data_IF_228863437203
#
_entry.id   IF_228863437203
#
_cell.length_a   1.000
_cell.length_b   1.000
_cell.length_c   1.000
_cell.angle_alpha   90.00
_cell.angle_beta   90.00
_cell.angle_gamma   90.00
#
_symmetry.space_group_name_H-M   'P 1'
#
loop_
_entity.id
_entity.type
_entity.pdbx_description
1 polymer ?
#
# COMPACT_ATOMS: atom_id res chain seq x y z
N UNK A 1 0.30 30.49 -1.44
CA UNK A 1 0.45 30.66 -2.63
C UNK A 1 1.80 30.31 -2.84
N UNK A 2 1.52 29.43 -4.00
CA UNK A 2 2.72 28.57 -4.72
C UNK A 2 2.99 28.86 -5.93
N UNK A 3 3.94 29.44 -6.22
CA UNK A 3 3.94 29.76 -8.17
C UNK A 3 4.49 28.56 -8.62
N UNK A 4 3.95 28.50 -9.69
CA UNK A 4 3.81 27.48 -10.87
C UNK A 4 3.34 27.88 -12.16
N UNK A 5 4.64 28.34 -13.24
CA UNK A 5 4.26 27.97 -15.03
C UNK A 5 3.11 29.66 -14.94
N UNK A 6 3.85 30.93 -14.23
CA UNK A 6 2.69 32.26 -14.06
C UNK A 6 1.73 31.89 -13.11
N UNK A 7 1.51 30.83 -12.83
CA UNK A 7 0.09 30.62 -12.16
C UNK A 7 0.34 30.99 -10.45
N UNK A 8 -0.61 30.79 -9.89
CA UNK A 8 -0.10 30.65 -8.45
C UNK A 8 -1.48 29.62 -7.17
N UNK A 9 -0.87 28.66 -6.76
CA UNK A 9 -1.66 28.13 -6.35
C UNK A 9 -1.98 27.99 -4.95
N UNK A 10 -3.58 27.50 -4.18
CA UNK A 10 -3.30 27.76 -2.74
C UNK A 10 -2.61 26.51 -2.24
N UNK A 11 -2.11 25.95 -2.47
CA UNK A 11 -1.35 25.01 -1.95
C UNK A 11 0.05 23.93 -2.77
N UNK A 12 0.57 23.53 -1.88
CA UNK A 12 1.81 22.79 -2.74
C UNK A 12 1.17 21.67 -3.69
N UNK A 13 0.40 21.26 -2.75
CA UNK A 13 -0.21 19.87 -3.90
C UNK A 13 -0.76 19.98 -5.15
N UNK A 14 -1.59 21.20 -5.76
CA UNK A 14 -1.81 21.67 -6.62
C UNK A 14 -0.99 22.22 -7.24
N UNK A 15 -0.07 22.67 -6.67
CA UNK A 15 0.77 23.24 -7.77
C UNK A 15 2.21 22.13 -8.38
N UNK A 16 2.31 21.13 -7.61
CA UNK A 16 2.92 19.74 -7.81
C UNK A 16 2.10 18.75 -9.10
N UNK A 17 0.62 18.79 -8.67
CA UNK A 17 -0.66 18.31 -9.67
C UNK A 17 -0.32 19.03 -11.00
N UNK A 18 -0.26 20.59 -11.33
CA UNK A 18 0.32 21.29 -12.06
C UNK A 18 1.30 21.05 -12.70
N UNK A 19 2.01 20.79 -11.75
CA UNK A 19 3.63 20.19 -12.52
C UNK A 19 3.58 18.75 -13.26
N UNK A 20 2.75 17.60 -12.84
CA UNK A 20 2.73 16.59 -13.40
C UNK A 20 1.78 16.80 -14.50
N UNK A 21 0.89 17.56 -14.26
CA UNK A 21 0.31 17.30 -15.95
C UNK A 21 0.63 18.30 -16.97
N UNK A 22 2.25 18.87 -16.54
CA UNK A 22 2.38 19.66 -17.71
C UNK A 22 3.87 18.42 -18.02
N UNK A 23 4.24 17.79 -17.26
CA UNK A 23 5.25 16.96 -17.23
C UNK A 23 4.41 15.71 -18.44
N UNK A 24 3.50 15.29 -18.28
CA UNK A 24 2.55 14.17 -19.04
C UNK A 24 2.09 14.70 -20.04
N UNK A 25 2.55 16.13 -20.41
CA UNK A 25 2.18 16.69 -21.34
C UNK A 25 0.05 16.22 -21.43
N UNK A 26 -0.47 16.67 -20.18
CA UNK A 26 -1.95 16.84 -19.92
C UNK A 26 -2.07 18.23 -20.46
N UNK A 27 -3.28 18.60 -21.23
CA UNK A 27 -3.49 20.46 -21.91
C UNK A 27 -4.28 20.39 -20.34
N UNK A 28 -4.14 21.67 -19.59
CA UNK A 28 -4.70 22.13 -18.40
C UNK A 28 -5.09 23.41 -18.52
N UNK A 29 -6.20 24.26 -17.37
CA UNK A 29 -6.24 24.99 -17.04
C UNK A 29 -6.71 25.42 -15.39
N UNK A 30 -6.09 26.13 -14.91
CA UNK A 30 -6.55 26.36 -13.30
C UNK A 30 -7.93 27.62 -12.82
N UNK A 31 -8.57 26.73 -12.87
CA UNK A 31 -10.29 27.52 -12.39
C UNK A 31 -10.30 28.08 -11.00
N UNK A 32 -9.47 29.38 -10.37
CA UNK A 32 -9.10 29.67 -9.95
C UNK A 32 -10.53 30.21 -8.58
N UNK A 33 -11.61 30.48 -9.68
CA UNK A 33 -13.23 30.34 -8.67
C UNK A 33 -13.73 29.15 -8.07
N UNK A 34 -13.05 27.54 -8.77
CA UNK A 34 -13.58 26.66 -8.13
C UNK A 34 -12.21 25.85 -7.38
N UNK A 35 -11.34 26.52 -7.23
CA UNK A 35 -9.96 25.72 -6.89
C UNK A 35 -9.62 24.39 -7.51
N UNK A 36 -10.02 24.24 -8.79
CA UNK A 36 -10.06 23.15 -9.77
C UNK A 36 -9.23 23.08 -10.79
N UNK A 37 -8.74 22.10 -11.43
CA UNK A 37 -7.75 22.38 -12.68
C UNK A 37 -8.87 21.66 -13.93
N UNK A 38 -8.65 22.09 -14.84
CA UNK A 38 -9.60 21.89 -16.35
C UNK A 38 -8.54 21.06 -17.05
N UNK A 39 -8.72 19.63 -17.22
CA UNK A 39 -7.73 18.65 -17.87
C UNK A 39 -8.53 19.29 -19.44
N UNK A 40 -7.98 19.46 -20.48
CA UNK A 40 -8.31 19.81 -21.81
C UNK A 40 -7.86 18.26 -22.22
N UNK A 41 -8.05 17.61 -22.11
CA UNK A 41 -7.68 16.23 -22.61
C UNK A 41 -9.25 15.68 -23.71
N UNK A 42 -9.17 14.04 -23.81
CA UNK A 42 -10.10 13.60 -24.98
C UNK A 42 -11.72 14.17 -24.18
N UNK A 43 -11.95 13.89 -23.09
CA UNK A 43 -12.82 13.94 -22.11
C UNK A 43 -12.52 14.92 -20.97
N UNK A 44 -13.20 16.16 -21.39
CA UNK A 44 -12.70 17.27 -20.52
C UNK A 44 -12.99 17.30 -19.23
N UNK A 45 -12.51 16.73 -18.20
CA UNK A 45 -12.22 16.95 -16.77
C UNK A 45 -11.81 17.67 -15.57
N UNK A 46 -12.44 17.80 -14.95
CA UNK A 46 -12.83 18.68 -13.55
C UNK A 46 -12.22 18.30 -12.34
N UNK A 47 -10.64 18.55 -12.45
CA UNK A 47 -9.77 17.58 -11.31
C UNK A 47 -9.82 18.41 -9.97
N UNK A 48 -10.25 17.91 -9.03
CA UNK A 48 -10.06 18.56 -7.83
C UNK A 48 -9.26 18.21 -6.80
N UNK A 49 -8.05 19.06 -6.44
CA UNK A 49 -7.52 18.65 -5.46
C UNK A 49 -7.61 18.28 -3.77
N UNK A 50 -7.32 17.57 -2.88
CA UNK A 50 -7.57 17.45 -1.85
C UNK A 50 -6.49 17.23 -0.98
N UNK A 51 -6.85 17.25 0.37
CA UNK A 51 -5.61 16.91 1.05
C UNK A 51 -5.77 14.99 1.18
N UNK A 52 -6.61 14.26 0.95
CA UNK A 52 -7.04 13.61 1.23
C UNK A 52 -5.63 12.67 0.50
N UNK A 53 -5.39 11.82 1.46
CA UNK A 53 -4.20 10.57 0.97
C UNK A 53 -4.15 8.88 0.76
N UNK A 54 -5.59 8.76 1.48
CA UNK A 54 -6.26 7.44 0.96
C UNK A 54 -7.73 7.00 0.28
N UNK A 55 -8.09 6.43 -0.39
CA UNK A 55 -9.44 6.25 -0.83
C UNK A 55 -10.62 6.87 -0.10
N UNK A 56 -10.75 6.34 0.83
CA UNK A 56 -11.64 6.37 2.07
C UNK A 56 -12.08 7.66 2.47
N UNK A 57 -10.68 8.80 2.50
CA UNK A 57 -10.90 10.40 2.33
C UNK A 57 -11.35 10.67 1.31
N UNK A 58 -11.28 10.09 0.29
CA UNK A 58 -11.50 10.97 -0.84
C UNK A 58 -13.11 10.31 -1.27
N UNK A 59 -13.82 9.28 -0.89
CA UNK A 59 -15.02 8.99 -0.89
C UNK A 59 -15.91 9.75 0.32
N UNK A 60 -15.01 10.24 1.21
CA UNK A 60 -15.74 10.65 2.45
C UNK A 60 -15.89 12.82 2.11
N UNK A 61 -14.95 12.59 1.16
CA UNK A 61 -14.73 14.08 0.51
C UNK A 61 -15.74 13.91 -0.63
N UNK A 62 -16.08 13.14 -1.33
CA UNK A 62 -17.74 13.01 -2.36
C UNK A 62 -18.78 13.15 -1.55
N UNK A 63 -19.13 12.46 -0.44
CA UNK A 63 -19.93 12.63 -0.22
C UNK A 63 -20.52 13.37 1.00
N UNK A 64 -19.39 14.32 1.52
CA UNK A 64 -20.06 15.33 2.39
C UNK A 64 -19.68 16.69 1.68
N UNK A 65 -18.86 16.34 0.62
CA UNK A 65 -18.53 18.02 -0.13
C UNK A 65 -19.56 18.29 -1.02
N UNK A 66 -19.56 20.09 -1.13
CA UNK A 66 -20.48 20.84 -2.30
C UNK A 66 -19.48 20.60 -3.78
N UNK A 67 -19.83 19.71 -4.29
CA UNK A 67 -18.56 19.45 -5.51
C UNK A 67 -19.55 20.65 -6.19
N UNK A 68 -18.39 21.48 -7.40
CA UNK A 68 -18.82 22.35 -8.04
C UNK A 68 -19.94 21.80 -9.29
N UNK A 69 -20.67 22.51 -9.94
CA UNK A 69 -21.07 22.71 -11.53
C UNK A 69 -20.40 22.08 -12.21
N UNK A 70 -20.28 20.92 -12.48
CA UNK A 70 -19.77 20.30 -14.06
C UNK A 70 -20.98 20.01 -14.77
N UNK A 71 -20.39 19.71 -16.20
CA UNK A 71 -21.76 18.49 -16.92
C UNK A 71 -20.88 17.80 -17.51
N UNK A 72 -19.45 17.67 -17.30
CA UNK A 72 -18.50 16.52 -18.01
C UNK A 72 -17.69 15.57 -16.31
N UNK A 73 -17.14 14.96 -16.45
CA UNK A 73 -16.26 14.39 -15.69
C UNK A 73 -15.87 14.79 -14.40
N UNK A 74 -15.70 14.56 -12.99
CA UNK A 74 -14.94 15.40 -12.39
C UNK A 74 -13.93 14.20 -11.31
N UNK A 75 -12.81 14.44 -11.23
CA UNK A 75 -11.69 13.67 -10.85
C UNK A 75 -11.22 14.11 -9.32
N UNK A 76 -11.55 13.59 -8.77
CA UNK A 76 -11.15 13.94 -7.17
C UNK A 76 -9.53 13.31 -6.70
N UNK A 77 -8.85 13.86 -6.30
CA UNK A 77 -6.85 13.48 -6.36
C UNK A 77 -7.06 13.94 -5.33
N UNK A 78 -6.00 12.88 -4.76
CA UNK A 78 -5.46 13.41 -3.79
C UNK A 78 -4.46 14.13 -4.11
N UNK A 79 -3.09 13.66 -2.15
CA UNK A 79 -1.96 14.55 -2.66
C UNK A 79 -0.86 14.07 -3.17
N UNK A 80 -0.62 13.15 -3.89
CA UNK A 80 -0.19 12.50 -4.86
C UNK A 80 -1.21 11.10 -6.17
N UNK A 81 -0.62 10.66 -6.83
CA UNK A 81 -0.97 9.82 -8.17
C UNK A 81 -0.87 8.30 -7.28
N UNK A 82 -0.59 8.36 -6.51
CA UNK A 82 -0.82 6.42 -5.82
C UNK A 82 -0.40 6.82 -4.42
N UNK A 83 -1.22 5.98 -3.56
CA UNK A 83 -1.53 5.70 -2.06
C UNK A 83 -0.42 4.96 -1.53
N UNK A 84 0.21 3.65 -2.07
CA UNK A 84 1.85 3.31 -2.24
C UNK A 84 2.34 2.70 -3.71
N UNK A 85 3.32 2.06 -2.97
CA UNK A 85 4.42 2.16 -4.26
C UNK A 85 4.20 0.74 -5.11
N UNK A 86 2.49 0.17 -5.21
CA UNK A 86 2.07 -0.93 -5.83
C UNK A 86 0.85 -0.39 -6.31
N UNK A 87 0.37 0.46 -5.56
CA UNK A 87 -1.09 1.31 -6.12
C UNK A 87 -1.14 2.48 -7.19
N UNK A 88 -0.82 2.16 -8.57
CA UNK A 88 -1.28 3.53 -9.70
C UNK A 88 -2.62 4.05 -9.05
N UNK A 89 -3.41 4.85 -7.71
CA UNK A 89 -4.28 4.98 -8.39
C UNK A 89 -4.78 6.55 -8.41
N UNK A 90 -4.86 6.76 -9.34
CA UNK A 90 -4.97 8.75 -9.30
C UNK A 90 -6.15 9.47 -8.50
N UNK A 91 -6.70 8.81 -8.41
CA UNK A 91 -8.19 9.09 -7.03
C UNK A 91 -9.15 8.64 -7.29
N UNK A 92 -10.31 9.29 -7.50
CA UNK A 92 -11.60 9.33 -7.73
C UNK A 92 -12.28 9.94 -8.82
N UNK A 93 -13.03 8.72 -9.63
CA UNK A 93 -13.22 9.32 -11.02
C UNK A 93 -15.06 9.69 -11.00
N UNK A 94 -15.67 10.46 -11.14
CA UNK A 94 -16.83 10.86 -11.30
C UNK A 94 -17.84 11.14 -12.40
N UNK A 95 -18.19 10.32 -13.33
CA UNK A 95 -19.11 9.84 -14.47
C UNK A 95 -20.29 10.64 -14.63
N UNK A 96 -20.40 11.43 -15.28
CA UNK A 96 -21.64 11.81 -15.15
C UNK A 96 -22.75 10.69 -15.58
N UNK A 97 -24.06 10.97 -14.84
CA UNK A 97 -25.14 10.08 -15.12
C UNK A 97 -26.46 10.63 -15.11
N UNK A 98 -27.52 10.60 -16.19
CA UNK A 98 -28.68 11.12 -16.26
C UNK A 98 -29.91 10.35 -15.56
N UNK A 99 -30.38 10.91 -14.29
CA UNK A 99 -31.59 9.77 -13.42
C UNK A 99 -32.62 10.18 -14.98
N UNK A 100 -33.34 9.74 -15.19
CA UNK A 100 -35.10 10.22 -15.28
C UNK A 100 -35.52 10.92 -14.38
N UNK A 101 -35.80 12.53 -14.94
CA UNK A 101 -36.77 12.93 -13.98
C UNK A 101 -36.15 13.93 -12.87
N UNK A 102 -34.92 13.65 -12.84
CA UNK A 102 -33.82 14.74 -11.46
C UNK A 102 -33.16 15.63 -12.60
N UNK A 103 -33.50 17.00 -12.00
CA UNK A 103 -32.82 18.55 -12.84
C UNK A 103 -31.34 18.57 -11.57
N UNK A 104 -30.18 18.40 -13.06
CA UNK A 104 -28.57 18.14 -12.14
C UNK A 104 -28.53 16.69 -13.05
N UNK A 105 -26.98 16.73 -12.66
CA UNK A 105 -26.04 15.77 -12.87
C UNK A 105 -25.56 14.71 -11.44
N UNK A 106 -26.06 13.80 -11.45
CA UNK A 106 -25.69 12.42 -10.49
C UNK A 106 -24.24 12.22 -10.78
N UNK A 107 -23.52 12.08 -10.21
CA UNK A 107 -21.90 10.99 -10.56
C UNK A 107 -21.94 9.83 -9.91
N UNK A 108 -21.71 9.00 -11.15
CA UNK A 108 -20.99 7.54 -10.27
C UNK A 108 -19.56 7.62 -10.52
N UNK A 109 -19.35 7.68 -9.45
CA UNK A 109 -17.55 7.63 -8.66
C UNK A 109 -17.14 6.28 -8.30
N UNK A 110 -16.40 6.02 -8.70
CA UNK A 110 -15.24 5.00 -8.60
C UNK A 110 -13.72 5.21 -8.65
N UNK A 111 -13.14 4.51 -8.05
CA UNK A 111 -11.34 4.71 -8.47
C UNK A 111 -11.44 4.83 -9.80
N UNK A 112 -10.24 5.41 -9.91
CA UNK A 112 -9.56 6.03 -10.94
C UNK A 112 -8.47 5.69 -11.15
N UNK A 113 -7.45 4.27 -11.97
CA UNK A 113 -6.65 3.91 -11.96
C UNK A 113 -6.06 4.46 -13.22
N UNK A 114 -4.38 4.74 -12.99
CA UNK A 114 -3.08 5.08 -13.86
C UNK A 114 -2.80 3.85 -14.79
N UNK A 115 -3.13 4.48 -15.63
CA UNK A 115 -2.47 3.12 -16.77
C UNK A 115 -1.68 3.76 -18.26
N UNK A 116 -0.76 2.98 -18.36
CA UNK A 116 -0.18 3.33 -19.76
C UNK A 116 -0.86 2.93 -21.05
N UNK A 117 -1.63 3.65 -21.86
CA UNK A 117 -2.56 3.26 -23.05
C UNK A 117 -1.77 2.90 -23.86
N UNK A 118 -2.04 1.50 -24.03
CA UNK A 118 -0.99 0.67 -25.19
C UNK A 118 -1.37 0.73 -26.74
N UNK A 119 -2.24 1.87 -27.03
CA UNK A 119 -2.66 2.23 -28.33
C UNK A 119 -2.21 3.70 -28.75
N UNK A 120 -2.11 4.27 -27.54
CA UNK A 120 -1.51 6.00 -27.87
C UNK A 120 -0.83 6.27 -27.30
N UNK A 121 0.13 5.48 -26.42
CA UNK A 121 1.56 5.30 -25.66
C UNK A 121 1.74 6.27 -25.13
N UNK A 122 0.36 6.76 -24.23
CA UNK A 122 0.36 7.86 -23.14
C UNK A 122 -0.01 7.20 -21.83
N UNK A 123 0.28 8.09 -20.99
CA UNK A 123 -0.43 7.78 -19.32
C UNK A 123 -1.37 8.30 -19.58
N UNK A 124 -2.22 7.45 -18.71
CA UNK A 124 -4.05 7.85 -19.10
C UNK A 124 -4.80 7.54 -17.46
N UNK A 125 -5.74 7.64 -17.29
CA UNK A 125 -6.62 6.81 -16.67
C UNK A 125 -7.90 6.10 -17.01
N UNK A 126 -8.62 6.23 -16.28
CA UNK A 126 -10.11 5.19 -16.13
C UNK A 126 -10.95 4.81 -15.64
N UNK A 127 -12.38 4.71 -15.44
CA UNK A 127 -12.98 4.64 -14.36
C UNK A 127 -13.23 3.11 -14.27
N UNK A 128 -12.71 2.68 -12.65
CA UNK A 128 -12.64 1.23 -12.64
C UNK A 128 -13.97 0.43 -12.88
N UNK A 129 -14.65 0.92 -12.50
CA UNK A 129 -16.56 0.30 -12.64
C UNK A 129 -17.32 0.59 -13.84
N UNK A 130 -17.17 1.72 -14.53
CA UNK A 130 -17.63 2.02 -15.91
C UNK A 130 -17.17 1.86 -16.88
N UNK A 131 -16.67 3.44 -17.63
CA UNK A 131 -15.59 3.04 -19.05
C UNK A 131 -14.30 3.50 -18.54
N UNK A 132 -13.77 2.02 -19.08
CA UNK A 132 -12.55 1.80 -19.36
C UNK A 132 -11.47 2.77 -20.43
N UNK A 133 -12.33 4.14 -21.07
CA UNK A 133 -11.75 4.47 -21.86
C UNK A 133 -10.61 5.57 -21.72
N UNK A 134 -9.85 5.42 -22.60
CA UNK A 134 -8.45 6.52 -22.00
C UNK A 134 -8.64 7.73 -22.03
N UNK A 135 -9.05 8.69 -20.96
CA UNK A 135 -9.10 9.62 -21.23
C UNK A 135 -7.97 10.93 -21.72
N UNK A 136 -7.02 10.16 -21.90
CA UNK A 136 -6.10 11.34 -22.66
C UNK A 136 -6.36 10.99 -24.54
N UNK A 137 -6.85 10.02 -25.00
CA UNK A 137 -6.79 9.71 -26.37
C UNK A 137 -8.21 9.50 -26.87
N UNK A 138 -8.80 8.91 -25.96
CA UNK A 138 -10.22 8.47 -25.94
C UNK A 138 -9.97 7.00 -26.84
N UNK A 139 -9.16 6.30 -27.11
CA UNK A 139 -8.77 4.77 -27.40
C UNK A 139 -9.85 3.86 -26.30
N UNK A 140 -10.73 3.29 -26.94
CA UNK A 140 -11.81 2.15 -25.92
C UNK A 140 -12.12 0.88 -26.97
N UNK A 141 -11.11 0.18 -26.22
CA UNK A 141 -11.32 -1.34 -26.84
C UNK A 141 -11.56 -2.39 -25.59
N UNK A 142 -12.65 -2.14 -24.61
CA UNK A 142 -12.83 -2.68 -23.65
C UNK A 142 -11.25 -2.35 -22.53
N UNK A 143 -11.12 -3.68 -21.62
CA UNK A 143 -9.60 -3.72 -20.91
C UNK A 143 -8.51 -4.05 -22.11
N UNK A 144 -8.54 -4.16 -23.48
CA UNK A 144 -7.30 -4.41 -24.08
C UNK A 144 -6.49 -3.70 -24.36
N UNK A 145 -6.50 -2.04 -23.89
CA UNK A 145 -6.09 -1.06 -24.60
C UNK A 145 -5.28 -0.68 -23.06
N UNK A 146 -5.82 -1.36 -21.81
CA UNK A 146 -5.15 -1.02 -20.15
C UNK A 146 -3.76 -1.54 -20.12
N UNK A 147 -2.99 -1.11 -20.56
CA UNK A 147 -1.04 -1.65 -20.12
C UNK A 147 -0.95 -1.33 -18.14
N UNK A 148 0.41 -2.28 -18.10
CA UNK A 148 0.82 -2.60 -17.13
C UNK A 148 1.37 -0.99 -16.45
N UNK A 149 1.39 -0.50 -15.60
CA UNK A 149 2.02 0.58 -14.90
C UNK A 149 2.70 0.54 -13.86
N UNK A 150 4.12 0.86 -13.68
CA UNK A 150 5.11 0.41 -12.37
C UNK A 150 4.30 1.48 -11.33
N UNK A 151 4.31 1.59 -10.45
CA UNK A 151 4.44 2.12 -9.24
C UNK A 151 5.79 3.06 -8.72
N UNK A 152 6.25 2.10 -8.87
CA UNK A 152 8.13 2.90 -8.88
C UNK A 152 8.63 3.64 -9.90
N UNK A 153 8.15 3.57 -11.04
CA UNK A 153 8.20 4.62 -12.67
C UNK A 153 7.76 5.57 -12.12
N UNK A 154 6.38 5.83 -11.85
CA UNK A 154 5.50 6.21 -11.95
C UNK A 154 5.76 7.83 -10.44
N UNK A 155 6.13 7.03 -9.83
CA UNK A 155 6.34 7.60 -7.92
C UNK A 155 7.86 8.67 -8.87
N UNK A 156 9.00 8.12 -9.52
CA UNK A 156 9.88 8.90 -10.11
C UNK A 156 9.41 9.96 -11.27
N UNK A 157 8.27 9.24 -12.09
CA UNK A 157 8.37 10.80 -12.33
C UNK A 157 7.41 11.78 -11.83
N UNK A 158 6.60 11.42 -10.86
CA UNK A 158 5.89 12.36 -10.26
C UNK A 158 7.69 13.13 -9.53
N UNK A 159 8.36 12.66 -8.96
CA UNK A 159 9.20 13.21 -7.96
C UNK A 159 10.09 14.43 -8.86
N UNK A 160 10.40 13.82 -10.75
CA UNK A 160 11.30 14.02 -11.85
C UNK A 160 10.09 15.33 -11.99
N UNK A 161 8.91 15.79 -11.86
CA UNK A 161 7.99 16.72 -12.77
C UNK A 161 8.31 17.72 -11.58
N UNK A 162 8.08 17.65 -10.59
CA UNK A 162 8.60 18.08 -9.18
C UNK A 162 9.92 19.04 -9.09
N UNK A 163 10.97 17.81 -9.57
CA UNK A 163 12.38 18.65 -9.57
C UNK A 163 12.49 19.32 -10.83
N UNK A 164 12.29 19.57 -11.75
CA UNK A 164 11.94 19.88 -13.12
C UNK A 164 11.50 21.67 -12.84
N UNK A 165 10.11 21.78 -11.76
CA UNK A 165 9.26 22.62 -11.67
C UNK A 165 10.03 23.42 -10.30
N UNK A 166 11.18 23.14 -9.87
CA UNK A 166 11.74 23.81 -8.86
C UNK A 166 10.68 23.73 -7.80
N UNK A 167 9.65 22.97 -7.55
CA UNK A 167 9.03 22.75 -6.27
C UNK A 167 9.39 21.69 -5.36
N UNK A 168 10.40 20.71 -5.46
CA UNK A 168 11.16 20.20 -4.85
C UNK A 168 12.52 21.01 -3.85
N UNK A 169 12.69 22.49 -4.06
CA UNK A 169 13.59 23.22 -3.39
C UNK A 169 13.41 23.85 -2.18
N UNK A 170 12.38 23.66 -1.92
CA UNK A 170 12.11 24.20 0.06
C UNK A 170 12.15 23.16 0.82
N UNK A 171 13.28 22.01 0.38
CA UNK A 171 13.59 21.16 0.90
C UNK A 171 15.67 21.09 1.44
N UNK A 172 15.82 21.54 0.21
CA UNK A 172 16.95 22.17 -0.15
C UNK A 172 17.55 23.22 1.18
N UNK A 173 17.04 24.09 1.29
CA UNK A 173 17.11 25.73 2.09
C UNK A 173 17.27 24.72 3.40
N UNK A 174 16.66 23.87 4.18
CA UNK A 174 16.41 23.37 5.48
C UNK A 174 17.64 22.17 5.17
N UNK A 175 18.41 21.72 4.17
CA UNK A 175 19.40 20.95 3.74
C UNK A 175 20.54 21.30 4.62
N UNK A 176 21.10 22.84 4.28
CA UNK A 176 22.06 23.54 4.45
C UNK A 176 22.45 24.00 6.05
N UNK A 177 21.17 23.47 6.82
CA UNK A 177 20.92 23.97 8.57
C UNK A 177 21.72 22.54 8.66
N UNK A 178 21.16 21.34 8.34
CA UNK A 178 21.21 20.02 8.61
C UNK A 178 22.26 19.12 7.86
N UNK A 179 23.29 19.77 7.64
CA UNK A 179 24.58 19.34 7.54
C UNK A 179 25.70 19.65 8.67
N UNK A 180 25.18 20.02 9.49
CA UNK A 180 25.51 20.35 11.16
C UNK A 180 25.06 19.65 12.53
N UNK A 181 24.04 18.68 12.08
CA UNK A 181 23.06 17.57 12.93
C UNK A 181 23.38 16.34 12.12
N UNK A 182 24.56 15.76 11.57
CA UNK A 182 24.44 14.67 11.18
C UNK A 182 25.39 13.77 12.40
N UNK A 183 26.10 14.76 13.88
CA UNK A 183 26.18 14.15 14.45
C UNK A 183 26.14 14.51 15.79
N UNK A 184 25.24 13.59 16.66
CA UNK A 184 24.43 13.33 18.18
C UNK A 184 23.32 13.69 17.37
N UNK A 185 22.47 12.56 17.24
CA UNK A 185 21.27 12.25 18.15
C UNK A 185 21.23 10.56 17.81
N UNK A 186 22.34 9.77 17.93
CA UNK A 186 22.00 8.63 18.77
C UNK A 186 20.87 8.29 19.60
N UNK A 187 19.75 7.29 19.21
CA UNK A 187 18.60 7.01 19.79
C UNK A 187 17.58 7.74 19.69
N UNK A 188 16.21 6.82 19.17
CA UNK A 188 14.87 6.97 19.12
C UNK A 188 13.94 7.31 18.10
N UNK A 189 14.04 6.59 17.32
CA UNK A 189 12.81 5.75 16.55
C UNK A 189 11.51 6.40 16.03
N UNK A 190 11.37 7.49 14.99
CA UNK A 190 9.87 6.55 14.07
C UNK A 190 10.03 6.81 12.59
N UNK A 191 10.67 5.53 12.34
CA UNK A 191 10.22 5.47 11.02
C UNK A 191 8.99 3.98 11.54
N UNK A 192 7.78 5.05 10.38
CA UNK A 192 6.69 4.01 10.84
C UNK A 192 6.38 3.39 9.62
N UNK A 193 7.30 2.45 9.90
CA UNK A 193 7.17 1.18 8.75
C UNK A 193 6.27 0.44 9.34
N UNK A 194 5.04 0.37 8.74
CA UNK A 194 4.08 -0.57 8.35
C UNK A 194 4.24 -2.25 8.24
N UNK A 195 5.09 -2.75 8.62
CA UNK A 195 6.17 -3.73 9.09
C UNK A 195 4.85 -4.84 9.86
N UNK A 196 4.85 -5.83 8.38
CA UNK A 196 3.38 -7.03 9.02
C UNK A 196 4.42 -7.76 10.40
N UNK A 197 5.48 -7.83 10.90
CA UNK A 197 5.82 -8.13 11.86
C UNK A 197 5.31 -7.35 13.34
N UNK A 198 5.43 -8.26 14.37
CA UNK A 198 5.27 -8.01 15.92
C UNK A 198 6.03 -6.91 16.48
N UNK A 199 6.03 -5.35 16.70
CA UNK A 199 7.14 -4.59 17.07
C UNK A 199 7.07 -4.58 18.63
N UNK A 200 7.16 -5.69 19.23
CA UNK A 200 7.16 -5.90 20.61
C UNK A 200 8.55 -6.06 21.15
N UNK A 201 9.32 -6.29 20.42
CA UNK A 201 10.62 -6.47 21.07
C UNK A 201 11.59 -4.85 21.47
N UNK A 202 12.33 -4.76 22.18
CA UNK A 202 12.61 -3.18 22.31
C UNK A 202 14.13 -3.19 21.30
N UNK A 203 14.77 -4.52 21.28
CA UNK A 203 15.97 -4.25 19.93
C UNK A 203 15.77 -6.26 19.59
N UNK A 204 15.07 -5.57 18.32
CA UNK A 204 15.07 -6.93 17.06
C UNK A 204 16.54 -7.58 16.93
N UNK A 205 16.84 -8.70 16.93
CA UNK A 205 17.81 -9.13 16.07
C UNK A 205 17.66 -8.99 14.25
N UNK A 206 18.34 -7.85 13.58
CA UNK A 206 17.96 -7.91 11.73
C UNK A 206 18.44 -8.77 11.13
N UNK A 207 17.68 -9.56 10.53
CA UNK A 207 18.51 -10.49 9.36
C UNK A 207 17.53 -10.35 7.78
N UNK A 208 18.51 -10.12 6.85
CA UNK A 208 17.96 -10.07 5.47
C UNK A 208 16.95 -9.17 6.05
N UNK A 209 16.94 -8.18 6.47
CA UNK A 209 15.66 -7.01 6.28
C UNK A 209 14.46 -7.41 7.42
N UNK A 210 14.48 -8.58 7.87
CA UNK A 210 13.48 -9.49 8.77
C UNK A 210 13.77 -9.10 10.41
N UNK A 211 12.91 -8.73 11.48
CA UNK A 211 13.01 -8.91 12.94
C UNK A 211 12.68 -10.10 13.47
N UNK A 212 13.88 -10.29 14.51
CA UNK A 212 13.61 -11.86 15.36
C UNK A 212 13.57 -11.58 16.58
N UNK A 213 12.69 -12.04 17.70
CA UNK A 213 13.59 -11.88 19.04
C UNK A 213 14.33 -12.24 19.55
N UNK A 214 15.07 -13.48 19.09
CA UNK A 214 15.96 -14.29 19.11
C UNK A 214 16.67 -15.10 18.29
N UNK A 215 18.32 -15.08 18.97
CA UNK A 215 19.41 -16.42 17.67
C UNK A 215 18.21 -17.17 17.16
N UNK A 216 17.60 -18.18 18.19
CA UNK A 216 17.09 -19.53 17.79
C UNK A 216 16.12 -19.04 16.86
N UNK A 217 15.36 -18.34 16.42
CA UNK A 217 14.28 -17.39 15.95
C UNK A 217 15.33 -17.11 13.94
N UNK A 218 16.37 -16.66 13.97
CA UNK A 218 17.07 -16.67 13.20
C UNK A 218 17.76 -17.71 12.57
N UNK A 219 17.77 -18.62 13.81
CA UNK A 219 18.34 -20.29 12.70
C UNK A 219 17.47 -21.08 12.17
N UNK A 220 16.50 -20.81 12.73
CA UNK A 220 15.21 -21.56 12.29
C UNK A 220 14.73 -20.82 10.18
N UNK A 221 15.35 -19.28 10.32
CA UNK A 221 15.39 -18.77 9.08
C UNK A 221 16.11 -18.94 8.51
N UNK A 222 17.26 -19.66 8.70
CA UNK A 222 18.49 -19.66 7.62
C UNK A 222 18.17 -20.95 7.31
N UNK A 223 17.88 -21.80 8.41
CA UNK A 223 17.03 -23.19 7.54
C UNK A 223 15.88 -23.33 6.71
N UNK A 224 15.19 -22.33 6.60
CA UNK A 224 14.08 -22.36 5.99
C UNK A 224 14.42 -21.67 4.43
N UNK A 225 15.24 -20.49 4.14
CA UNK A 225 15.47 -20.03 3.10
C UNK A 225 16.84 -21.24 2.50
N UNK A 226 17.43 -21.42 3.52
CA UNK A 226 18.37 -23.15 2.67
C UNK A 226 17.26 -23.91 1.82
N UNK A 227 15.78 -24.37 2.33
CA UNK A 227 14.93 -24.75 1.55
C UNK A 227 14.31 -24.62 0.47
N UNK A 228 14.99 -22.98 0.61
CA UNK A 228 14.36 -21.92 -0.11
C UNK A 228 12.24 -22.02 -0.30
N UNK A 229 11.88 -21.77 0.82
CA UNK A 229 10.35 -21.88 1.34
C UNK A 229 10.13 -20.52 1.49
N UNK A 230 8.75 -20.34 1.04
CA UNK A 230 8.19 -18.72 1.70
C UNK A 230 7.90 -18.73 3.18
N UNK A 231 8.18 -18.28 3.80
CA UNK A 231 7.80 -18.01 5.34
C UNK A 231 7.96 -16.10 5.73
N UNK A 232 6.96 -15.91 7.14
CA UNK A 232 7.01 -14.82 7.23
C UNK A 232 7.07 -15.11 8.79
N UNK A 233 8.48 -14.36 9.32
CA UNK A 233 8.51 -14.15 11.01
C UNK A 233 7.58 -13.63 11.15
N UNK A 234 7.43 -13.98 13.03
CA UNK A 234 6.97 -12.77 13.48
C UNK A 234 5.37 -11.64 13.44
N UNK A 235 4.55 -13.07 12.07
CA UNK A 235 3.77 -11.91 11.81
C UNK A 235 2.70 -11.49 12.56
N UNK A 236 1.85 -10.57 12.36
CA UNK A 236 0.51 -10.84 12.72
C UNK A 236 -0.95 -10.81 12.15
N UNK A 237 -0.98 -12.31 12.49
CA UNK A 237 -2.40 -12.51 12.31
C UNK A 237 -4.03 -12.00 13.17
N UNK A 238 -4.85 -11.63 12.42
CA UNK A 238 -6.12 -11.45 12.75
C UNK A 238 -7.28 -12.06 12.68
N UNK A 239 -7.60 -12.96 14.03
CA UNK A 239 -8.36 -13.96 14.22
C UNK A 239 -9.24 -14.15 14.18
N UNK A 240 -10.60 -14.92 14.45
CA UNK A 240 -11.60 -15.01 15.27
C UNK A 240 -12.91 -14.62 14.36
N UNK A 241 -13.76 -15.99 14.89
CA UNK A 241 -15.45 -15.73 14.34
C UNK A 241 -16.42 -14.92 14.57
N UNK A 242 -16.17 -14.49 16.27
CA UNK A 242 -17.50 -13.81 16.72
C UNK A 242 -16.49 -12.43 17.29
N UNK A 243 -15.62 -12.62 18.12
CA UNK A 243 -14.65 -11.47 18.58
C UNK A 243 -13.12 -11.55 18.08
N UNK A 244 -12.54 -10.90 17.27
CA UNK A 244 -11.72 -10.51 16.41
C UNK A 244 -10.19 -10.22 17.44
N UNK A 245 -9.31 -10.96 17.39
CA UNK A 245 -7.97 -10.91 17.98
C UNK A 245 -6.73 -11.06 17.59
N UNK A 246 -5.77 -10.54 17.68
CA UNK A 246 -4.51 -9.85 17.05
C UNK A 246 -4.28 -11.35 17.71
N UNK A 247 -2.44 -12.45 16.99
CA UNK A 247 -2.27 -13.31 17.37
C UNK A 247 -1.06 -13.55 16.55
N UNK A 248 -0.03 -14.07 16.89
CA UNK A 248 1.51 -13.61 16.15
C UNK A 248 2.10 -14.86 16.86
N UNK A 249 2.43 -15.58 15.25
CA UNK A 249 2.83 -16.86 15.37
C UNK A 249 4.16 -16.35 14.97
N UNK A 250 5.26 -17.41 15.34
CA UNK A 250 6.78 -16.97 15.33
C UNK A 250 7.01 -17.35 14.16
N UNK A 251 6.64 -18.23 13.05
CA UNK A 251 6.49 -18.59 11.91
C UNK A 251 5.44 -18.82 11.69
N UNK A 252 5.10 -17.99 10.07
CA UNK A 252 3.99 -18.49 9.04
C UNK A 252 4.68 -19.26 8.08
N UNK A 253 4.83 -20.28 7.38
CA UNK A 253 5.23 -21.22 6.27
C UNK A 253 4.13 -21.13 5.53
N UNK A 254 4.69 -20.97 4.07
CA UNK A 254 4.12 -21.77 2.92
C UNK A 254 4.77 -22.48 1.98
N UNK A 255 4.22 -23.59 2.09
CA UNK A 255 4.92 -24.82 1.58
C UNK A 255 3.72 -25.84 0.26
N UNK A 256 4.43 -26.20 -0.38
CA UNK A 256 3.38 -26.93 -1.77
C UNK A 256 2.02 -26.33 -1.88
N UNK A 257 1.65 -25.41 -1.54
CA UNK A 257 0.26 -24.46 -2.03
C UNK A 257 -0.06 -24.86 -0.01
N UNK A 258 0.47 -25.26 0.92
CA UNK A 258 -0.14 -25.45 2.17
C UNK A 258 0.11 -24.55 3.13
N UNK A 259 -0.85 -23.86 4.05
CA UNK A 259 -0.01 -22.91 5.43
C UNK A 259 0.34 -23.96 6.45
N UNK A 260 1.31 -23.37 6.99
CA UNK A 260 1.34 -24.35 8.10
C UNK A 260 2.04 -22.76 9.22
N UNK A 261 2.15 -23.16 10.87
CA UNK A 261 2.99 -22.16 11.91
C UNK A 261 3.90 -23.20 12.41
N UNK A 262 5.31 -22.55 12.90
CA UNK A 262 6.19 -23.90 13.89
C UNK A 262 6.25 -22.27 14.71
N UNK A 263 6.02 -22.79 16.12
CA UNK A 263 6.46 -21.92 16.94
C UNK A 263 7.66 -22.63 17.34
N UNK A 264 8.65 -21.91 18.68
CA UNK A 264 9.18 -22.22 18.90
C UNK A 264 9.09 -22.02 20.41
N UNK A 265 9.17 -22.83 21.32
CA UNK A 265 8.56 -22.94 22.40
C UNK A 265 10.08 -22.36 23.95
N UNK A 266 9.52 -21.61 24.37
CA UNK A 266 10.26 -20.98 25.12
C UNK A 266 10.56 -21.74 26.92
N UNK A 267 11.56 -22.57 27.46
CA UNK A 267 12.12 -23.31 28.61
C UNK A 267 10.56 -24.29 29.39
N UNK A 268 11.17 -25.36 29.95
CA UNK A 268 10.19 -26.56 30.02
C UNK A 268 9.01 -26.21 31.52
N UNK A 269 9.06 -24.97 31.75
CA UNK A 269 8.41 -24.26 33.13
C UNK A 269 6.78 -23.88 32.84
N UNK A 270 5.90 -24.12 32.24
CA UNK A 270 4.70 -23.62 32.17
C UNK A 270 4.07 -24.56 32.76
N UNK A 271 3.32 -23.98 33.73
CA UNK A 271 2.16 -24.64 34.95
C UNK A 271 0.75 -25.13 33.86
N UNK A 272 0.06 -26.35 34.08
CA UNK A 272 -0.42 -26.47 33.37
C UNK A 272 -1.90 -25.72 32.98
N UNK A 273 -2.36 -24.43 33.38
CA UNK A 273 -3.21 -23.93 33.41
C UNK A 273 -2.50 -22.79 31.75
N UNK A 274 -1.53 -23.19 31.38
CA UNK A 274 -1.13 -22.35 30.03
C UNK A 274 -1.79 -23.21 28.91
N UNK A 275 -1.49 -24.84 29.22
CA UNK A 275 -1.77 -25.56 27.94
C UNK A 275 -2.80 -25.55 27.50
N UNK A 276 -3.89 -25.12 28.05
CA UNK A 276 -6.00 -24.57 27.81
C UNK A 276 -5.68 -23.63 27.06
N UNK A 277 -5.04 -22.61 27.12
CA UNK A 277 -4.60 -21.42 26.07
C UNK A 277 -4.11 -21.46 25.29
N UNK A 278 -3.05 -22.37 25.17
CA UNK A 278 -2.08 -22.66 23.94
C UNK A 278 -2.90 -23.15 22.95
N UNK A 279 -3.71 -24.37 23.32
CA UNK A 279 -4.07 -25.13 22.16
C UNK A 279 -6.08 -24.37 22.00
N UNK A 280 -5.86 -23.38 22.75
CA UNK A 280 -7.23 -22.26 22.33
C UNK A 280 -6.64 -22.07 21.02
N UNK A 281 -5.81 -21.11 20.99
CA UNK A 281 -4.77 -20.17 20.34
C UNK A 281 -4.54 -21.14 18.75
N UNK A 282 -4.01 -21.87 19.16
CA UNK A 282 -3.62 -23.40 17.67
C UNK A 282 -4.84 -24.10 16.87
N UNK A 283 -6.35 -24.28 17.48
CA UNK A 283 -6.76 -24.39 17.24
C UNK A 283 -7.56 -23.06 16.52
N UNK A 284 -7.63 -22.03 16.93
CA UNK A 284 -8.05 -21.02 16.20
C UNK A 284 -7.49 -20.82 15.08
N UNK A 285 -6.22 -21.27 14.85
CA UNK A 285 -5.55 -21.08 13.36
C UNK A 285 -5.93 -21.78 12.55
N UNK A 286 -6.06 -23.30 13.35
CA UNK A 286 -6.50 -24.63 11.97
C UNK A 286 -8.29 -24.41 12.01
N UNK A 287 -8.92 -23.24 12.41
CA UNK A 287 -10.18 -23.13 12.06
C UNK A 287 -10.38 -22.16 11.06
N UNK A 288 -8.85 -21.37 10.49
CA UNK A 288 -8.95 -20.09 9.93
C UNK A 288 -8.12 -20.38 8.37
N UNK A 289 -8.00 -22.18 7.93
CA UNK A 289 -7.47 -22.66 7.17
C UNK A 289 -5.96 -23.27 7.32
N UNK A 290 -5.12 -22.90 8.46
CA UNK A 290 -3.81 -23.31 8.48
C UNK A 290 -3.79 -24.72 8.91
N UNK A 291 -3.13 -25.36 8.03
CA UNK A 291 -3.14 -27.45 8.49
C UNK A 291 -2.33 -27.45 9.00
N UNK A 292 -1.47 -26.80 10.02
CA UNK A 292 -0.64 -27.39 10.49
C UNK A 292 0.20 -26.35 11.66
N UNK A 293 -0.06 -26.64 12.62
CA UNK A 293 0.73 -25.63 13.89
C UNK A 293 1.32 -26.71 14.68
N UNK A 294 2.74 -26.37 14.31
CA UNK A 294 4.08 -27.07 15.18
C UNK A 294 4.63 -26.58 16.17
N UNK A 295 4.50 -27.32 17.33
CA UNK A 295 5.49 -26.69 18.47
C UNK A 295 7.17 -27.24 18.61
N UNK A 296 8.04 -26.29 18.69
CA UNK A 296 9.24 -27.25 18.54
C UNK A 296 10.14 -27.04 19.83
N UNK A 297 11.16 -27.69 20.90
CA UNK A 297 11.51 -27.38 21.62
C UNK A 297 12.75 -26.11 21.27
N UNK A 298 12.72 -24.87 22.39
CA UNK A 298 13.61 -23.85 22.10
C UNK A 298 15.26 -24.26 21.78
N UNK A 299 15.78 -25.34 22.14
CA UNK A 299 17.14 -26.20 22.49
C UNK A 299 17.30 -26.60 21.00
N UNK A 300 16.23 -27.59 20.67
CA UNK A 300 16.32 -28.26 19.88
C UNK A 300 16.57 -27.43 18.27
N UNK A 301 15.52 -26.22 18.18
CA UNK A 301 15.45 -25.55 17.33
C UNK A 301 17.08 -24.64 17.34
N UNK A 302 17.66 -24.42 18.21
CA UNK A 302 19.06 -23.88 18.44
C UNK A 302 19.71 -24.69 17.65
N UNK A 303 19.97 -25.81 18.17
CA UNK A 303 20.85 -26.96 18.03
C UNK A 303 20.59 -27.30 16.71
N UNK A 304 19.84 -27.74 16.28
CA UNK A 304 19.37 -28.67 14.86
C UNK A 304 18.38 -27.97 14.16
N UNK A 305 18.56 -26.97 13.58
CA UNK A 305 17.52 -25.84 12.48
C UNK A 305 17.05 -26.79 11.74
N UNK A 306 18.36 -27.46 11.05
CA UNK A 306 17.78 -28.21 9.65
C UNK A 306 16.97 -29.16 9.57
N UNK A 307 16.98 -29.63 11.03
CA UNK A 307 16.09 -31.39 10.82
C UNK A 307 15.01 -30.86 11.39
N UNK A 308 14.76 -29.87 12.17
CA UNK A 308 13.45 -29.04 12.82
C UNK A 308 12.29 -28.72 11.39
N UNK A 309 13.30 -28.10 10.88
CA UNK A 309 12.86 -26.93 8.91
C UNK A 309 12.17 -29.04 9.01
N UNK A 310 13.09 -29.67 8.37
CA UNK A 310 12.99 -30.78 7.87
C UNK A 310 11.38 -31.37 7.71
N UNK A 311 11.80 -31.75 9.23
CA UNK A 311 10.59 -32.53 10.54
C UNK A 311 9.37 -31.80 9.90
N UNK A 312 9.32 -30.62 10.12
CA UNK A 312 7.85 -29.46 9.92
C UNK A 312 7.61 -29.79 8.66
N UNK A 313 8.14 -29.25 8.11
CA UNK A 313 8.06 -29.41 6.52
C UNK A 313 7.15 -31.05 5.81
N UNK A 314 8.04 -31.84 6.47
CA UNK A 314 7.30 -33.04 6.19
C UNK A 314 6.05 -33.35 6.80
N UNK A 315 6.02 -32.74 7.96
CA UNK A 315 4.33 -33.17 8.39
C UNK A 315 3.56 -32.25 7.87
N UNK A 316 3.73 -30.68 7.54
CA UNK A 316 3.26 -29.97 6.51
C UNK A 316 2.51 -30.58 5.44
N UNK A 317 3.50 -31.36 4.77
CA UNK A 317 2.97 -32.47 3.66
C UNK A 317 2.18 -33.55 3.62
N UNK A 318 2.32 -34.02 5.41
CA UNK A 318 1.47 -35.58 4.97
C UNK A 318 0.24 -35.18 5.81
N UNK A 319 0.07 -34.16 6.37
CA UNK A 319 -1.23 -33.36 6.85
C UNK A 319 -2.30 -32.64 5.55
N UNK A 320 -2.56 -34.26 5.12
CA UNK A 320 -3.88 -33.84 3.61
C UNK A 320 -5.32 -33.33 4.36
N UNK A 321 -5.65 -32.50 3.80
CA UNK A 321 -7.90 -32.34 3.83
C UNK A 321 -8.04 -32.75 2.47
#
# INVERSE_FOLDING_TARGET
MVKYNNQEFPSLAEAQWAAFFTAEKWKWSYASQRQAFILDIKTPTLAIVTPADIPARLYAFVVNGKLPSWDKEILILGTKPFHDKYSCQLGLLGEPFHEQGKKGWDYWFAESPLMYCVECKKLSFYHAECSYHCRVSGCYDGDGHIGYLDGVELEKRWIDAQTKAGLLTAVKENRLKTTKVINYVADDKLELFQDNQASGTTNPIIWNNLRFRSKTEVKIAEALEKEKVLFFPNCKARLGFTERQNLEPDFLVCYKGKLGILEIDGSPYHPASRSAHEHKRDRLFLAHGISLVQRFDANECYENPENVVKQFLYLLTQNAR
#
